data_IF_591548479000
#
_entry.id   IF_591548479000
#
_cell.length_a   1.000
_cell.length_b   1.000
_cell.length_c   1.000
_cell.angle_alpha   90.00
_cell.angle_beta   90.00
_cell.angle_gamma   90.00
#
_symmetry.space_group_name_H-M   'P 1'
#
loop_
_entity.id
_entity.type
_entity.pdbx_description
1 polymer ?
#
# COMPACT_ATOMS: atom_id res chain seq x y z
N UNK A 1 -37.32 20.98 -17.85
CA UNK A 1 -36.73 22.57 -18.31
C UNK A 1 -36.22 22.71 -17.28
N UNK A 2 -36.36 22.55 -16.34
CA UNK A 2 -35.31 23.76 -15.40
C UNK A 2 -33.81 22.93 -15.19
N UNK A 3 -33.94 21.37 -15.07
CA UNK A 3 -32.71 20.85 -14.78
C UNK A 3 -31.41 21.25 -16.15
N UNK A 4 -32.55 21.34 -17.60
CA UNK A 4 -31.40 21.42 -18.68
C UNK A 4 -31.21 23.04 -18.25
N UNK A 5 -31.87 24.11 -18.12
CA UNK A 5 -31.58 25.34 -17.92
C UNK A 5 -30.11 25.46 -16.59
N UNK A 6 -30.44 24.97 -15.11
CA UNK A 6 -29.38 24.68 -14.49
C UNK A 6 -28.39 24.34 -14.73
N UNK A 7 -28.65 23.05 -15.34
CA UNK A 7 -26.90 22.54 -15.90
C UNK A 7 -26.04 23.02 -16.69
N UNK A 8 -27.17 23.84 -17.84
CA UNK A 8 -26.53 24.76 -18.87
C UNK A 8 -25.83 26.00 -17.96
N UNK A 9 -26.61 26.94 -17.52
CA UNK A 9 -25.69 27.16 -16.05
C UNK A 9 -24.74 26.81 -15.53
N UNK A 10 -24.82 25.91 -14.96
CA UNK A 10 -23.48 25.36 -14.56
C UNK A 10 -22.42 25.06 -15.35
N UNK A 11 -22.52 24.78 -16.52
CA UNK A 11 -21.47 24.17 -17.54
C UNK A 11 -20.76 25.86 -17.76
N UNK A 12 -21.56 26.70 -18.19
CA UNK A 12 -21.06 28.39 -18.50
C UNK A 12 -20.20 28.13 -17.60
N UNK A 13 -20.74 28.10 -15.65
CA UNK A 13 -19.70 28.64 -15.21
C UNK A 13 -18.46 27.99 -15.20
N UNK A 14 -18.19 27.02 -15.37
CA UNK A 14 -16.79 26.36 -15.57
C UNK A 14 -16.10 26.65 -16.46
N UNK A 15 -16.58 26.61 -17.65
CA UNK A 15 -16.10 27.38 -18.91
C UNK A 15 -16.05 28.52 -19.39
N UNK A 16 -16.28 29.07 -18.37
CA UNK A 16 -16.07 30.92 -18.04
C UNK A 16 -14.54 31.45 -17.57
N UNK A 17 -13.72 31.95 -18.62
CA UNK A 17 -12.21 32.59 -18.07
C UNK A 17 -12.38 33.57 -16.55
N UNK A 18 -13.59 34.65 -17.05
CA UNK A 18 -14.01 35.73 -16.15
C UNK A 18 -14.31 35.19 -14.76
N UNK A 19 -13.93 35.57 -13.86
CA UNK A 19 -14.43 34.94 -12.29
C UNK A 19 -15.66 35.08 -11.70
N UNK A 20 -15.62 36.78 -12.27
CA UNK A 20 -17.10 37.22 -11.70
C UNK A 20 -18.64 36.79 -12.74
N UNK A 21 -18.10 36.71 -13.53
CA UNK A 21 -19.28 36.26 -14.50
C UNK A 21 -19.42 34.52 -14.55
N UNK A 22 -18.46 34.15 -14.40
CA UNK A 22 -18.39 32.41 -14.16
C UNK A 22 -19.05 32.36 -12.55
N UNK A 23 -19.30 33.36 -11.65
CA UNK A 23 -20.02 33.17 -10.13
C UNK A 23 -21.21 33.80 -10.20
N UNK A 24 -21.70 34.46 -11.54
CA UNK A 24 -22.88 34.90 -11.98
C UNK A 24 -23.88 33.73 -12.22
N UNK A 25 -23.05 33.25 -12.61
CA UNK A 25 -23.82 31.67 -13.66
C UNK A 25 -24.12 30.86 -12.93
N UNK A 26 -22.95 30.53 -11.57
CA UNK A 26 -23.32 29.61 -10.89
C UNK A 26 -24.26 30.04 -9.76
N UNK A 27 -24.12 30.82 -9.60
CA UNK A 27 -25.95 31.95 -8.50
C UNK A 27 -26.74 31.11 -9.19
N UNK A 28 -27.03 31.48 -11.07
CA UNK A 28 -28.11 31.51 -11.34
C UNK A 28 -28.26 29.62 -12.00
N UNK A 29 -27.63 28.71 -11.67
CA UNK A 29 -27.74 27.82 -11.61
C UNK A 29 -28.26 27.34 -10.02
N UNK A 30 -27.33 27.44 -8.96
CA UNK A 30 -27.94 27.12 -7.67
C UNK A 30 -29.75 27.79 -7.36
N UNK A 31 -29.88 28.77 -8.08
CA UNK A 31 -31.38 29.38 -7.61
C UNK A 31 -32.18 28.40 -8.19
N UNK A 32 -32.05 28.55 -9.89
CA UNK A 32 -32.90 27.49 -10.54
C UNK A 32 -33.42 26.11 -9.45
N UNK A 33 -31.87 25.37 -9.53
CA UNK A 33 -31.65 23.36 -9.10
C UNK A 33 -30.56 23.23 -8.27
N UNK A 34 -30.53 24.04 -6.87
CA UNK A 34 -29.33 23.77 -5.93
C UNK A 34 -29.23 22.20 -5.49
N UNK A 35 -29.94 21.50 -5.71
CA UNK A 35 -29.79 19.95 -5.32
C UNK A 35 -29.13 19.39 -6.58
N UNK A 36 -29.63 19.57 -7.88
CA UNK A 36 -28.79 19.33 -9.64
C UNK A 36 -27.03 20.14 -9.49
N UNK A 37 -27.07 21.09 -9.32
CA UNK A 37 -25.87 21.25 -9.02
C UNK A 37 -25.03 20.86 -7.91
N UNK A 38 -25.34 20.63 -7.02
CA UNK A 38 -24.89 19.46 -5.85
C UNK A 38 -24.32 18.31 -6.73
N UNK A 39 -25.65 17.73 -6.86
CA UNK A 39 -25.17 16.44 -7.62
C UNK A 39 -24.06 16.09 -8.65
N UNK A 40 -24.31 17.31 -9.55
CA UNK A 40 -22.77 17.34 -10.72
C UNK A 40 -21.29 17.67 -10.59
N UNK A 41 -21.62 18.48 -9.17
CA UNK A 41 -19.99 18.74 -8.19
C UNK A 41 -19.90 17.12 -7.92
N UNK A 42 -20.74 16.51 -7.26
CA UNK A 42 -20.55 15.43 -6.37
C UNK A 42 -19.82 13.99 -7.30
N UNK A 43 -20.89 14.25 -8.53
CA UNK A 43 -20.33 13.11 -9.59
C UNK A 43 -18.69 13.43 -9.84
N UNK A 44 -18.54 14.79 -10.54
CA UNK A 44 -17.02 15.24 -10.85
C UNK A 44 -16.00 15.16 -9.68
N UNK A 45 -16.26 15.56 -8.69
CA UNK A 45 -15.48 15.29 -7.46
C UNK A 45 -14.95 13.67 -7.78
N UNK A 46 -16.37 13.00 -7.25
CA UNK A 46 -15.98 11.50 -7.60
C UNK A 46 -14.81 10.87 -8.25
N UNK A 47 -14.99 11.58 -9.72
CA UNK A 47 -14.17 11.07 -11.20
C UNK A 47 -12.89 11.71 -10.33
N UNK A 48 -12.90 12.51 -10.29
CA UNK A 48 -11.06 13.41 -9.56
C UNK A 48 -10.72 12.62 -8.39
N UNK A 49 -11.43 12.55 -7.27
CA UNK A 49 -11.03 11.79 -6.33
C UNK A 49 -10.33 9.97 -6.78
N UNK A 50 -11.18 9.41 -7.84
CA UNK A 50 -10.23 8.17 -8.42
C UNK A 50 -9.44 8.33 -9.06
N UNK A 51 -8.81 9.54 -9.43
CA UNK A 51 -7.60 9.79 -10.26
C UNK A 51 -6.53 10.13 -9.02
N UNK A 52 -6.76 10.97 -8.11
CA UNK A 52 -6.21 11.35 -7.06
C UNK A 52 -5.81 10.17 -6.22
N UNK A 53 -6.41 9.30 -5.32
CA UNK A 53 -6.31 7.78 -4.74
C UNK A 53 -5.23 7.12 -5.94
N UNK A 54 -5.37 6.50 -6.88
CA UNK A 54 -4.72 6.47 -7.67
C UNK A 54 -3.57 6.31 -7.73
N UNK A 55 -3.16 8.20 -8.31
CA UNK A 55 -2.02 8.62 -8.26
C UNK A 55 -1.40 9.26 -7.07
N UNK A 56 -1.85 8.57 -5.75
CA UNK A 56 -1.59 9.36 -4.47
C UNK A 56 -1.40 10.16 -4.23
N UNK A 57 -2.32 11.48 -4.45
CA UNK A 57 -2.02 12.47 -4.22
C UNK A 57 -2.96 12.73 -3.51
N UNK A 58 -2.50 12.36 -1.86
CA UNK A 58 -3.12 12.42 -0.28
C UNK A 58 -3.80 13.36 -0.32
N UNK A 59 -3.14 14.93 -0.43
CA UNK A 59 -3.74 16.14 -0.06
C UNK A 59 -5.11 16.54 -0.78
N UNK A 60 -4.76 16.34 -2.15
CA UNK A 60 -6.07 16.45 -3.35
C UNK A 60 -7.04 15.64 -2.89
N UNK A 61 -6.82 14.29 -3.09
CA UNK A 61 -8.33 13.03 -2.83
C UNK A 61 -8.70 13.48 -0.48
N UNK A 62 -7.91 14.12 -0.63
CA UNK A 62 -8.50 14.49 1.08
C UNK A 62 -9.29 15.92 1.05
N UNK A 63 -9.19 16.97 0.46
CA UNK A 63 -9.88 17.81 -0.27
C UNK A 63 -11.36 17.21 -0.81
N UNK A 64 -11.24 16.32 -1.77
CA UNK A 64 -12.23 15.82 -2.49
C UNK A 64 -13.05 15.09 -1.46
N UNK A 65 -12.37 14.54 -0.86
CA UNK A 65 -13.28 13.55 0.63
C UNK A 65 -14.24 14.87 1.25
N UNK A 66 -13.24 15.74 1.74
CA UNK A 66 -14.13 16.85 2.68
C UNK A 66 -15.21 17.29 1.92
N UNK A 67 -15.24 17.68 0.59
CA UNK A 67 -16.17 18.23 -0.18
C UNK A 67 -17.44 17.23 -0.30
N UNK A 68 -17.11 15.92 -0.49
CA UNK A 68 -18.28 15.22 -0.71
C UNK A 68 -19.09 14.44 0.73
N UNK A 69 -18.23 14.39 1.69
CA UNK A 69 -18.79 14.64 2.97
C UNK A 69 -19.40 15.80 3.42
N UNK A 70 -19.23 16.79 3.00
CA UNK A 70 -20.14 18.11 3.19
C UNK A 70 -21.85 17.89 2.30
N UNK A 71 -21.66 17.68 1.42
CA UNK A 71 -22.27 17.58 0.30
C UNK A 71 -23.42 16.74 0.57
N UNK A 72 -23.37 15.23 0.37
CA UNK A 72 -23.91 13.90 0.88
C UNK A 72 -23.62 13.32 2.31
N UNK A 73 -22.77 13.68 2.72
CA UNK A 73 -22.39 12.69 4.34
C UNK A 73 -21.50 11.74 3.91
N UNK A 74 -20.91 11.19 5.53
CA UNK A 74 -20.11 10.42 5.57
C UNK A 74 -20.89 8.70 4.88
N UNK A 75 -22.08 8.30 5.63
CA UNK A 75 -22.57 7.01 5.03
C UNK A 75 -22.97 6.53 2.97
N UNK A 76 -22.81 8.07 3.00
CA UNK A 76 -23.21 7.96 1.31
C UNK A 76 -21.67 7.79 0.47
N UNK A 77 -20.69 8.73 0.65
CA UNK A 77 -19.48 9.01 0.58
C UNK A 77 -18.76 7.63 1.11
N UNK A 78 -18.77 6.67 1.99
CA UNK A 78 -17.73 5.55 2.34
C UNK A 78 -18.84 4.02 1.01
N UNK A 79 -20.26 4.45 1.80
CA UNK A 79 -20.30 3.70 0.29
C UNK A 79 -20.11 3.81 -0.95
N UNK A 80 -19.57 4.87 -1.72
CA UNK A 80 -19.05 5.20 -3.03
C UNK A 80 -17.90 4.63 -2.83
N UNK A 81 -16.96 5.02 -1.84
CA UNK A 81 -15.51 4.57 -1.66
C UNK A 81 -15.40 2.74 -1.83
N UNK A 82 -16.36 2.38 -1.45
CA UNK A 82 -16.67 0.79 -1.47
C UNK A 82 -17.10 0.07 -2.46
N UNK A 83 -17.74 0.77 -3.29
CA UNK A 83 -17.95 0.37 -4.99
C UNK A 83 -16.48 1.14 -5.57
N UNK A 84 -15.96 1.79 -5.57
CA UNK A 84 -14.75 2.10 -6.10
C UNK A 84 -13.37 1.09 -5.55
N UNK A 85 -13.52 0.83 -4.23
CA UNK A 85 -12.30 -0.32 -3.76
C UNK A 85 -13.17 -1.81 -4.59
N UNK A 86 -14.25 -2.49 -4.81
CA UNK A 86 -14.52 -2.88 -5.41
C UNK A 86 -14.06 -3.75 -7.14
N UNK A 87 -13.16 -2.13 -7.43
CA UNK A 87 -12.79 -2.38 -9.02
C UNK A 87 -11.82 -3.24 -9.04
N UNK A 88 -10.76 -2.64 -7.70
CA UNK A 88 -9.56 -3.43 -8.01
C UNK A 88 -9.05 -3.48 -6.31
N UNK A 89 -7.97 -4.68 -6.18
CA UNK A 89 -7.29 -4.67 -4.70
C UNK A 89 -6.35 -3.38 -4.54
N UNK A 90 -5.55 -3.39 -5.71
CA UNK A 90 -4.71 -1.48 -5.81
C UNK A 90 -5.06 -0.47 -5.18
N UNK A 91 -6.70 -0.74 -6.02
CA UNK A 91 -7.64 0.44 -5.25
C UNK A 91 -8.11 0.81 -4.18
N UNK A 92 -8.22 -0.32 -3.04
CA UNK A 92 -8.54 -0.69 -1.89
C UNK A 92 -7.95 -0.42 -1.00
N UNK A 93 -6.74 -0.46 -1.18
CA UNK A 93 -5.35 -0.26 -0.34
C UNK A 93 -4.74 1.23 -0.53
N UNK A 94 -4.93 1.81 -1.55
CA UNK A 94 -4.48 3.25 -1.91
C UNK A 94 -5.51 4.07 -1.12
N UNK A 95 -6.99 3.57 -0.73
CA UNK A 95 -7.99 3.74 -0.12
C UNK A 95 -8.05 3.97 0.80
N UNK A 96 -7.68 3.30 1.41
CA UNK A 96 -7.32 2.79 2.59
C UNK A 96 -6.06 3.70 3.17
N UNK A 97 -5.22 4.23 2.71
CA UNK A 97 -3.95 5.36 2.84
C UNK A 97 -4.37 6.42 2.91
N UNK A 98 -5.37 6.74 2.07
CA UNK A 98 -5.82 7.81 2.04
C UNK A 98 -7.10 8.25 2.74
N UNK A 99 -7.81 7.59 3.25
CA UNK A 99 -8.53 7.64 4.61
C UNK A 99 -7.99 7.86 5.76
N UNK A 100 -6.71 6.87 5.88
CA UNK A 100 -5.93 7.24 7.31
C UNK A 100 -5.19 9.14 7.53
N UNK A 101 -4.89 9.09 5.96
CA UNK A 101 -4.51 10.71 5.74
C UNK A 101 -5.74 11.99 6.16
N UNK A 102 -6.79 11.17 5.87
CA UNK A 102 -8.27 12.26 6.23
C UNK A 102 -8.87 12.45 7.28
N UNK A 103 -8.23 11.18 8.41
CA UNK A 103 -8.73 10.99 9.29
C UNK A 103 -7.41 11.53 10.57
N UNK A 104 -6.38 12.05 9.86
CA UNK A 104 -5.25 12.30 10.60
C UNK A 104 -4.80 11.29 11.59
N UNK A 105 -4.57 10.11 10.98
CA UNK A 105 -3.90 8.54 11.35
C UNK A 105 -3.17 8.12 10.76
N UNK A 106 -2.03 9.67 9.72
CA UNK A 106 -1.21 8.59 8.90
C UNK A 106 -0.16 8.40 9.37
N UNK A 107 0.25 8.88 10.58
CA UNK A 107 1.04 7.53 11.71
C UNK A 107 1.08 6.51 11.73
N UNK A 108 -0.67 5.67 11.53
CA UNK A 108 -0.96 4.83 11.94
C UNK A 108 -1.06 3.92 10.55
N UNK A 109 0.20 3.82 9.15
CA UNK A 109 0.05 2.83 8.36
C UNK A 109 0.41 1.87 8.47
N UNK A 110 0.78 1.29 9.84
CA UNK A 110 1.21 0.36 10.54
C UNK A 110 0.24 -0.47 10.67
N UNK A 111 -1.14 0.33 10.69
CA UNK A 111 -1.97 -0.91 11.84
C UNK A 111 -2.62 -1.95 10.85
N UNK A 112 -3.30 -3.17 11.52
CA UNK A 112 -3.47 -4.61 11.05
C UNK A 112 -4.76 -4.41 11.04
N UNK A 113 -5.73 -3.60 10.50
CA UNK A 113 -7.32 -3.53 10.03
C UNK A 113 -7.06 -2.38 8.88
N UNK A 114 -8.40 -2.94 8.02
CA UNK A 114 -8.52 -2.39 6.26
C UNK A 114 -9.61 -1.30 7.08
N UNK A 115 -8.64 0.28 7.31
CA UNK A 115 -9.27 1.10 7.41
C UNK A 115 -10.72 1.25 6.48
N UNK A 116 -10.62 1.28 5.31
CA UNK A 116 -12.28 1.28 4.74
C UNK A 116 -13.01 0.35 5.60
N UNK A 117 -12.99 -0.91 5.84
CA UNK A 117 -14.00 -1.78 6.71
C UNK A 117 -14.01 -0.67 8.25
N UNK A 118 -13.11 -0.24 8.74
CA UNK A 118 -13.32 0.08 10.31
C UNK A 118 -13.84 1.40 10.68
N UNK A 119 -13.47 2.42 9.11
CA UNK A 119 -14.87 3.45 9.38
C UNK A 119 -15.76 3.67 8.08
N UNK A 120 -16.53 2.41 8.20
CA UNK A 120 -17.53 2.64 7.41
C UNK A 120 -19.38 2.51 8.64
N UNK A 121 -18.92 2.50 10.06
CA UNK A 121 -19.66 2.83 11.02
C UNK A 121 -19.37 4.34 11.30
N UNK A 122 -18.59 5.05 11.25
CA UNK A 122 -18.37 6.22 11.61
C UNK A 122 -19.57 7.30 11.82
N UNK A 123 -20.10 7.82 12.71
CA UNK A 123 -21.11 8.92 13.29
C UNK A 123 -20.58 10.24 12.86
N UNK A 124 -20.89 11.23 12.47
CA UNK A 124 -20.39 12.68 12.38
C UNK A 124 -21.57 13.11 10.93
N UNK A 125 -21.56 14.86 11.47
CA UNK A 125 -22.21 15.68 10.55
C UNK A 125 -21.27 16.33 9.56
N UNK A 126 -20.03 15.99 10.12
CA UNK A 126 -18.72 17.15 9.41
C UNK A 126 -17.58 16.02 9.67
N UNK A 127 -16.10 17.37 9.52
CA UNK A 127 -15.12 16.50 8.96
C UNK A 127 -14.62 16.18 10.74
N UNK A 128 -14.47 17.38 11.26
CA UNK A 128 -14.09 17.10 12.65
C UNK A 128 -14.41 16.44 13.48
N UNK A 129 -16.25 16.05 13.48
CA UNK A 129 -16.68 15.30 14.23
C UNK A 129 -16.72 13.85 13.99
N UNK A 130 -15.78 13.54 12.28
CA UNK A 130 -15.49 12.24 11.97
C UNK A 130 -14.27 11.76 12.37
N UNK A 131 -13.72 12.71 12.64
CA UNK A 131 -12.14 12.52 12.52
C UNK A 131 -12.07 11.64 14.22
N UNK A 132 -12.67 12.63 15.22
CA UNK A 132 -13.03 12.29 16.55
C UNK A 132 -13.19 10.94 16.62
N UNK A 133 -14.11 10.34 16.00
CA UNK A 133 -14.96 9.22 15.39
C UNK A 133 -13.85 7.65 15.39
N UNK A 134 -13.64 8.30 14.32
CA UNK A 134 -12.07 7.61 13.61
C UNK A 134 -11.23 7.38 14.67
N UNK A 135 -10.36 8.10 15.80
CA UNK A 135 -9.58 8.38 16.41
C UNK A 135 -10.12 7.69 17.53
N UNK A 136 -11.54 7.53 18.25
CA UNK A 136 -11.77 6.64 19.07
C UNK A 136 -12.37 5.05 18.56
N UNK A 137 -12.36 5.00 17.22
CA UNK A 137 -12.45 3.36 16.68
C UNK A 137 -10.96 2.97 16.87
N UNK A 138 -9.90 3.53 16.09
CA UNK A 138 -8.95 2.77 16.03
C UNK A 138 -8.00 2.62 17.30
N UNK A 139 -8.42 3.94 18.22
CA UNK A 139 -7.13 3.49 19.06
C UNK A 139 -7.14 2.21 20.51
N UNK A 140 -8.91 1.89 20.06
CA UNK A 140 -9.09 0.34 20.90
C UNK A 140 -8.18 -0.86 20.18
N UNK A 141 -8.62 -0.72 18.45
CA UNK A 141 -7.39 -1.77 17.56
C UNK A 141 -6.11 -1.61 17.86
N UNK A 142 -5.95 -0.54 17.84
CA UNK A 142 -4.30 0.01 18.11
C UNK A 142 -3.57 -0.66 19.16
N UNK A 143 -4.53 -0.63 20.12
CA UNK A 143 -4.04 -1.31 21.69
C UNK A 143 -4.23 -2.63 21.63
N UNK A 144 -5.36 -3.46 20.78
CA UNK A 144 -4.91 -4.36 21.17
C UNK A 144 -3.46 -5.02 19.93
N UNK A 145 -3.91 -4.54 18.64
CA UNK A 145 -2.39 -4.80 18.07
C UNK A 145 -1.03 -4.78 18.70
N UNK A 146 -1.33 -4.01 19.78
CA UNK A 146 0.11 -4.03 20.60
C UNK A 146 0.20 -4.95 21.45
N UNK A 147 -0.65 -5.14 22.76
CA UNK A 147 -0.96 -6.26 23.20
C UNK A 147 -0.14 -7.50 22.49
N UNK A 148 -1.09 -7.55 21.70
CA UNK A 148 -0.42 -9.44 20.70
C UNK A 148 0.76 -9.19 19.94
N UNK A 149 1.69 -8.19 20.07
CA UNK A 149 2.72 -8.13 19.71
C UNK A 149 3.00 -8.09 18.17
N UNK A 150 1.94 -7.56 17.53
CA UNK A 150 1.94 -6.91 16.06
C UNK A 150 2.30 -5.48 16.13
N UNK A 151 4.03 -5.73 15.79
CA UNK A 151 4.03 -4.35 15.91
C UNK A 151 5.38 -3.75 14.80
N UNK A 152 5.31 -5.00 14.19
CA UNK A 152 6.28 -5.15 12.91
C UNK A 152 6.32 -3.66 12.10
N UNK A 153 5.38 -3.04 11.68
CA UNK A 153 5.41 -2.12 10.92
C UNK A 153 4.98 -0.88 11.68
N UNK A 154 4.86 -0.74 12.48
CA UNK A 154 4.62 0.62 13.52
C UNK A 154 5.68 1.46 13.60
N UNK A 155 5.93 2.36 13.35
CA UNK A 155 6.94 3.48 13.04
C UNK A 155 7.49 3.91 14.45
N UNK A 156 8.06 3.84 15.13
CA UNK A 156 8.36 4.57 17.05
C UNK A 156 8.58 5.67 16.33
N UNK A 157 9.32 6.56 15.38
CA UNK A 157 9.72 7.52 15.40
C UNK A 157 8.68 8.57 15.14
N UNK A 158 7.53 8.17 13.92
CA UNK A 158 6.18 8.40 13.47
C UNK A 158 4.72 8.37 14.69
N UNK A 159 5.12 7.99 15.47
CA UNK A 159 4.64 7.55 16.83
C UNK A 159 4.77 8.79 18.01
N UNK A 160 5.95 9.79 17.72
CA UNK A 160 6.40 10.24 19.11
C UNK A 160 5.24 11.34 18.97
N UNK A 161 4.25 12.22 17.65
CA UNK A 161 3.22 12.81 18.32
C UNK A 161 2.25 12.46 18.93
N UNK A 162 1.71 13.13 19.99
CA UNK A 162 0.34 13.16 20.83
C UNK A 162 -1.06 12.73 19.73
N UNK A 163 -1.74 11.60 19.88
CA UNK A 163 -1.56 11.08 21.32
C UNK A 163 -1.55 9.82 21.12
N UNK A 164 -0.82 9.50 20.25
CA UNK A 164 0.06 7.93 20.32
C UNK A 164 0.92 7.82 21.02
N UNK A 165 2.17 8.82 21.27
CA UNK A 165 3.17 8.69 22.03
C UNK A 165 2.85 7.97 23.49
N UNK A 166 1.57 8.02 24.07
CA UNK A 166 1.16 7.46 25.75
C UNK A 166 1.47 5.58 25.32
N UNK A 167 1.35 4.88 23.95
CA UNK A 167 1.64 3.65 23.76
C UNK A 167 3.11 3.52 23.46
N UNK A 168 4.09 4.34 22.91
CA UNK A 168 5.18 3.88 22.61
C UNK A 168 5.88 2.92 24.05
N UNK A 169 5.86 3.66 24.64
CA UNK A 169 6.52 2.39 26.36
C UNK A 169 5.96 1.30 26.21
N UNK A 170 4.72 1.16 25.94
CA UNK A 170 3.85 -0.45 25.26
C UNK A 170 4.75 -1.04 24.68
N UNK A 171 4.75 -0.43 23.35
CA UNK A 171 5.29 -1.11 22.23
C UNK A 171 7.05 -1.44 22.78
N UNK A 172 7.70 -0.71 22.96
CA UNK A 172 9.07 -0.70 23.26
C UNK A 172 9.28 -2.02 24.24
N UNK A 173 8.40 -1.77 25.11
CA UNK A 173 8.58 -2.87 26.43
C UNK A 173 8.22 -4.31 25.70
N UNK A 174 6.61 -4.46 24.99
CA UNK A 174 6.37 -6.23 24.18
C UNK A 174 7.50 -6.33 23.47
N UNK A 175 8.17 -5.64 22.65
CA UNK A 175 9.20 -5.56 22.07
C UNK A 175 10.67 -6.35 22.58
N UNK A 176 10.91 -5.78 23.74
CA UNK A 176 12.14 -6.03 24.84
C UNK A 176 11.22 -7.46 25.11
N UNK A 177 10.41 -7.63 26.00
CA UNK A 177 10.05 -9.02 26.44
C UNK A 177 10.03 -9.83 25.46
N UNK A 178 10.00 -9.95 23.96
CA UNK A 178 9.47 -10.97 22.84
C UNK A 178 11.25 -11.72 22.74
N UNK A 179 12.32 -10.74 23.15
CA UNK A 179 13.29 -11.01 23.03
C UNK A 179 14.32 -11.94 24.41
N UNK A 180 13.56 -11.37 25.72
CA UNK A 180 13.57 -11.96 26.95
C UNK A 180 12.92 -12.81 27.56
N UNK A 181 11.98 -13.32 26.35
CA UNK A 181 10.95 -14.17 26.36
C UNK A 181 11.70 -15.81 25.65
N UNK A 182 12.48 -15.32 25.27
CA UNK A 182 13.27 -16.32 23.63
C UNK A 182 13.97 -17.51 25.31
N UNK A 183 13.74 -18.92 24.33
CA UNK A 183 14.90 -19.55 25.45
C UNK A 183 16.31 -19.66 25.79
N UNK A 184 17.27 -20.26 25.94
CA UNK A 184 18.59 -19.87 25.86
C UNK A 184 19.42 -20.34 24.62
N UNK A 185 18.10 -21.72 24.09
CA UNK A 185 18.82 -22.34 22.92
C UNK A 185 17.66 -22.06 21.56
N UNK A 186 17.39 -20.95 21.30
CA UNK A 186 16.09 -20.22 20.20
C UNK A 186 16.62 -21.36 18.99
N UNK A 187 15.35 -21.62 18.14
CA UNK A 187 15.45 -21.74 16.87
C UNK A 187 15.52 -20.21 15.82
N UNK A 188 15.81 -20.81 14.46
CA UNK A 188 15.70 -18.92 14.00
C UNK A 188 14.46 -19.27 13.55
N UNK A 189 13.77 -20.32 14.08
CA UNK A 189 12.20 -19.38 13.74
C UNK A 189 11.53 -19.14 14.75
N UNK A 190 12.10 -19.10 16.10
CA UNK A 190 11.57 -18.17 17.29
C UNK A 190 12.50 -16.68 16.92
N UNK A 191 13.34 -16.93 16.72
CA UNK A 191 13.84 -15.28 16.54
C UNK A 191 13.29 -14.72 15.51
N UNK A 192 12.96 -15.15 14.25
CA UNK A 192 12.18 -14.15 13.59
C UNK A 192 11.10 -14.12 13.77
N UNK A 193 10.85 -14.61 14.69
CA UNK A 193 9.13 -14.40 15.13
C UNK A 193 9.33 -13.17 16.26
N UNK A 194 10.19 -12.65 16.67
CA UNK A 194 10.28 -11.95 17.07
C UNK A 194 10.74 -10.14 16.57
N UNK A 195 10.08 -9.38 16.97
CA UNK A 195 10.21 -7.87 16.35
C UNK A 195 12.21 -7.71 16.17
N UNK A 196 12.85 -7.68 16.48
CA UNK A 196 14.08 -7.44 16.42
C UNK A 196 14.75 -8.49 15.86
N UNK A 197 14.28 -9.67 16.10
CA UNK A 197 14.79 -10.77 14.65
C UNK A 197 14.19 -10.70 13.10
N UNK A 198 13.45 -10.32 13.24
CA UNK A 198 12.76 -10.22 11.99
C UNK A 198 13.95 -8.91 11.65
N UNK A 199 13.70 -7.68 12.03
CA UNK A 199 14.40 -6.47 11.36
C UNK A 199 15.53 -7.01 11.54
N UNK A 200 16.28 -7.70 12.31
CA UNK A 200 17.81 -7.84 12.02
C UNK A 200 18.30 -8.68 11.07
N UNK A 201 17.49 -9.66 11.16
CA UNK A 201 17.89 -11.10 10.03
C UNK A 201 17.55 -10.35 8.66
N UNK A 202 16.40 -9.68 8.40
CA UNK A 202 15.43 -9.42 6.72
C UNK A 202 16.80 -8.33 6.53
N UNK A 203 17.73 -7.68 6.96
CA UNK A 203 17.93 -6.22 6.87
C UNK A 203 19.75 -7.08 6.49
N UNK A 204 20.40 -7.68 7.44
CA UNK A 204 21.26 -8.68 7.02
C UNK A 204 21.44 -9.21 5.72
N UNK A 205 20.66 -9.55 4.79
CA UNK A 205 20.45 -10.17 3.20
C UNK A 205 20.99 -11.78 4.02
N UNK A 206 21.66 -11.97 4.98
CA UNK A 206 22.09 -13.45 5.21
C UNK A 206 21.64 -13.73 6.60
N UNK A 207 21.64 -15.32 6.44
CA UNK A 207 20.66 -16.01 7.84
C UNK A 207 21.93 -15.96 8.81
N UNK A 208 23.17 -16.45 8.71
CA UNK A 208 24.02 -16.11 9.65
C UNK A 208 24.38 -15.06 10.23
N UNK A 209 24.88 -14.02 9.19
CA UNK A 209 24.85 -12.64 9.72
C UNK A 209 24.08 -11.77 10.17
N UNK A 210 22.64 -11.66 9.89
CA UNK A 210 21.94 -11.17 10.81
C UNK A 210 21.65 -12.32 12.39
N UNK A 211 21.70 -13.59 12.33
CA UNK A 211 21.81 -14.08 13.34
C UNK A 211 23.01 -13.63 13.85
N UNK A 212 23.97 -13.50 14.34
CA UNK A 212 25.32 -13.24 15.04
C UNK A 212 24.66 -11.89 14.89
N UNK A 213 23.99 -10.98 14.50
CA UNK A 213 24.07 -9.52 15.28
C UNK A 213 23.15 -9.81 15.83
N UNK A 214 21.90 -10.61 15.86
CA UNK A 214 20.78 -10.56 16.78
C UNK A 214 21.41 -11.03 17.78
N UNK A 215 22.26 -12.01 18.52
CA UNK A 215 23.13 -12.53 19.75
C UNK A 215 23.78 -11.80 20.20
N UNK A 216 24.47 -10.86 19.14
CA UNK A 216 25.23 -9.66 20.18
C UNK A 216 24.00 -9.06 20.56
N UNK A 217 22.87 -8.53 20.11
CA UNK A 217 21.84 -7.53 20.38
C UNK A 217 21.53 -8.41 22.16
N UNK A 218 21.12 -9.67 21.83
CA UNK A 218 20.83 -10.62 23.43
C UNK A 218 21.76 -10.14 24.18
N UNK A 219 23.08 -10.49 24.04
CA UNK A 219 24.28 -10.29 24.63
C UNK A 219 23.93 -8.60 25.52
N UNK A 220 23.70 -7.55 24.38
CA UNK A 220 23.49 -6.58 25.16
C UNK A 220 22.33 -6.43 26.18
N UNK A 221 21.14 -6.93 26.08
CA UNK A 221 20.47 -7.24 26.73
C UNK A 221 20.72 -8.02 27.90
N UNK A 222 21.75 -8.52 28.65
CA UNK A 222 22.04 -9.13 29.50
C UNK A 222 21.70 -10.64 29.03
N UNK A 223 21.12 -11.05 28.17
CA UNK A 223 20.80 -12.39 27.83
C UNK A 223 21.65 -13.15 26.94
N UNK A 224 22.09 -14.49 27.41
CA UNK A 224 22.80 -15.31 26.79
C UNK A 224 22.20 -16.53 25.94
N UNK A 225 22.01 -16.31 24.56
CA UNK A 225 21.34 -17.32 23.78
C UNK A 225 22.15 -18.73 22.67
N UNK A 226 22.33 -19.22 22.41
CA UNK A 226 22.72 -20.48 21.51
C UNK A 226 21.70 -20.93 20.39
N UNK A 227 22.21 -20.35 19.15
CA UNK A 227 20.79 -20.82 17.89
C UNK A 227 20.89 -22.59 18.25
N UNK A 228 19.77 -22.89 18.14
CA UNK A 228 19.89 -24.01 18.09
C UNK A 228 19.65 -25.35 16.17
N UNK A 229 19.36 -24.41 15.19
CA UNK A 229 19.26 -24.42 13.78
C UNK A 229 20.18 -23.88 13.31
N UNK A 230 20.79 -25.10 11.82
CA UNK A 230 21.00 -24.11 11.04
C UNK A 230 19.89 -23.47 9.92
N UNK A 231 19.30 -24.32 9.84
CA UNK A 231 18.10 -24.26 8.29
C UNK A 231 16.97 -23.03 9.13
N UNK A 232 16.13 -22.16 8.84
CA UNK A 232 15.34 -21.51 8.30
C UNK A 232 14.21 -22.00 7.43
N UNK A 233 13.02 -22.07 7.93
CA UNK A 233 12.10 -22.71 7.07
C UNK A 233 10.72 -21.49 7.61
N UNK A 234 10.65 -20.92 6.57
CA UNK A 234 9.29 -19.68 6.13
C UNK A 234 7.93 -20.64 6.53
N UNK A 235 7.27 -20.67 7.69
CA UNK A 235 5.77 -20.92 7.49
C UNK A 235 4.31 -20.33 7.80
N UNK A 236 3.26 -20.26 7.66
CA UNK A 236 2.63 -19.48 8.13
C UNK A 236 2.25 -19.86 9.25
N UNK A 237 2.19 -20.45 10.24
CA UNK A 237 2.01 -20.87 11.63
C UNK A 237 3.21 -19.96 12.21
N UNK A 238 4.08 -19.09 11.26
CA UNK A 238 4.85 -18.14 12.40
C UNK A 238 4.64 -17.30 12.90
N UNK A 239 3.36 -16.64 11.88
CA UNK A 239 2.38 -15.46 12.08
C UNK A 239 1.20 -15.56 12.30
N UNK A 240 0.63 -17.40 12.86
CA UNK A 240 -0.20 -17.28 13.67
C UNK A 240 -1.27 -16.01 14.24
N UNK A 241 -2.09 -15.19 13.96
CA UNK A 241 -2.13 -14.88 15.05
C UNK A 241 -2.57 -12.60 14.49
N UNK A 242 -1.66 -12.92 13.45
CA UNK A 242 -1.67 -11.30 12.18
C UNK A 242 -2.65 -11.94 11.18
N UNK A 243 -3.41 -10.64 10.84
CA UNK A 243 -4.22 -10.62 9.76
C UNK A 243 -3.56 -11.31 8.60
N UNK A 244 -4.57 -11.71 7.94
CA UNK A 244 -3.91 -12.67 6.14
C UNK A 244 -3.29 -11.67 5.26
N UNK A 245 -3.35 -10.12 5.60
CA UNK A 245 -2.38 -9.42 4.73
C UNK A 245 -1.28 -9.29 5.50
N UNK A 246 -1.12 -9.16 6.76
CA UNK A 246 0.08 -8.85 7.60
C UNK A 246 1.03 -9.81 7.67
N UNK A 247 0.39 -11.22 7.45
CA UNK A 247 0.92 -12.68 7.18
C UNK A 247 2.06 -12.73 5.56
N UNK A 248 1.20 -12.28 5.01
CA UNK A 248 1.40 -12.06 2.80
C UNK A 248 3.12 -11.03 3.69
N UNK A 249 2.97 -9.94 3.73
CA UNK A 249 3.91 -9.13 4.13
C UNK A 249 5.24 -9.85 4.87
N UNK A 250 4.55 -9.96 5.92
CA UNK A 250 6.24 -11.04 6.53
C UNK A 250 7.03 -12.10 6.05
N UNK A 251 5.93 -12.81 5.64
CA UNK A 251 6.38 -14.07 5.25
C UNK A 251 7.22 -13.97 3.69
N UNK A 252 6.88 -12.82 3.27
CA UNK A 252 6.83 -13.10 1.45
C UNK A 252 8.27 -11.79 1.75
N UNK A 253 8.69 -10.90 2.55
CA UNK A 253 9.59 -9.90 3.10
C UNK A 253 10.72 -10.87 3.79
N UNK A 254 10.49 -12.27 4.54
CA UNK A 254 11.50 -12.93 4.75
C UNK A 254 11.88 -14.00 3.70
N UNK A 255 11.20 -13.94 2.84
CA UNK A 255 11.32 -14.99 1.70
C UNK A 255 12.25 -14.11 0.56
N UNK A 256 12.66 -13.01 0.62
CA UNK A 256 12.97 -12.00 -0.22
C UNK A 256 14.51 -12.35 0.75
N UNK A 257 14.60 -11.48 1.49
CA UNK A 257 15.53 -11.37 2.22
C UNK A 257 16.29 -12.76 2.57
N UNK A 258 15.96 -13.91 2.60
CA UNK A 258 16.68 -14.75 3.66
C UNK A 258 16.91 -16.15 2.91
N UNK A 259 16.43 -16.00 1.62
CA UNK A 259 16.56 -17.14 0.41
C UNK A 259 17.84 -16.97 -0.41
N UNK A 260 18.30 -17.61 -0.71
CA UNK A 260 19.50 -17.84 -2.14
C UNK A 260 18.41 -18.28 -3.30
N UNK A 261 17.20 -18.60 -3.44
CA UNK A 261 16.89 -19.07 -4.66
C UNK A 261 16.10 -18.12 -5.34
N UNK A 262 16.72 -17.83 -6.91
CA UNK A 262 15.71 -16.25 -7.55
C UNK A 262 14.83 -16.78 -7.32
N UNK A 263 13.80 -17.87 -7.70
CA UNK A 263 13.13 -18.46 -7.87
C UNK A 263 11.69 -17.70 -6.66
N UNK A 264 12.02 -18.30 -5.68
CA UNK A 264 11.79 -17.69 -4.02
C UNK A 264 11.53 -16.27 -4.35
N UNK A 265 12.67 -15.25 -4.41
CA UNK A 265 12.61 -14.18 -4.58
C UNK A 265 12.15 -13.32 -5.68
N UNK A 266 11.96 -13.96 -6.71
CA UNK A 266 11.17 -13.10 -7.72
C UNK A 266 9.74 -13.32 -7.42
N UNK A 267 8.95 -14.72 -7.04
CA UNK A 267 7.75 -14.89 -6.48
C UNK A 267 7.16 -14.46 -5.09
N UNK A 268 8.39 -14.13 -4.37
CA UNK A 268 8.39 -12.94 -3.58
C UNK A 268 7.94 -11.13 -3.77
N UNK A 269 8.42 -11.30 -4.67
CA UNK A 269 8.47 -9.77 -4.61
C UNK A 269 7.09 -9.76 -5.76
N UNK A 270 6.92 -10.59 -5.98
CA UNK A 270 5.52 -10.85 -7.20
C UNK A 270 4.52 -10.45 -6.49
N UNK A 271 4.32 -11.08 -5.15
CA UNK A 271 3.21 -10.73 -4.33
C UNK A 271 3.26 -10.10 -3.52
N UNK A 272 4.63 -9.15 -3.04
CA UNK A 272 4.76 -8.16 -2.43
C UNK A 272 3.86 -7.02 -3.41
N UNK A 273 4.36 -7.27 -4.32
CA UNK A 273 3.88 -6.10 -5.53
C UNK A 273 2.18 -6.31 -5.31
N UNK A 274 1.95 -7.37 -5.42
CA UNK A 274 0.18 -7.60 -5.44
C UNK A 274 -0.30 -7.10 -4.09
N UNK A 275 0.38 -6.84 -3.08
CA UNK A 275 -0.70 -6.16 -1.80
C UNK A 275 -0.88 -4.96 -2.00
N UNK A 276 0.25 -4.03 -2.99
CA UNK A 276 0.16 -2.81 -3.17
C UNK A 276 0.58 -1.85 -1.77
N UNK A 277 1.13 -2.75 -1.33
CA UNK A 277 1.46 -1.93 0.44
C UNK A 277 2.12 -0.91 0.31
N UNK A 278 2.39 -0.06 0.54
CA UNK A 278 3.74 1.16 0.43
C UNK A 278 4.56 0.84 1.37
N UNK A 279 4.77 0.03 2.81
CA UNK A 279 4.95 -0.82 3.21
C UNK A 279 6.47 -1.42 2.82
N UNK A 280 6.27 -2.15 1.63
CA UNK A 280 6.87 -2.78 1.29
C UNK A 280 8.40 -2.22 0.48
N UNK A 281 7.82 -0.78 -0.42
CA UNK A 281 8.56 0.20 -0.47
C UNK A 281 10.29 -0.07 0.04
N UNK A 282 10.50 0.21 1.06
CA UNK A 282 11.84 0.47 1.82
C UNK A 282 12.29 -1.16 1.37
N UNK A 283 11.96 -2.29 1.96
CA UNK A 283 12.12 -4.00 1.76
C UNK A 283 12.83 -4.13 0.33
N UNK A 284 11.71 -3.95 -1.05
CA UNK A 284 12.27 -3.69 -2.26
C UNK A 284 13.13 -2.73 -2.79
N UNK A 285 13.64 -1.44 -2.10
CA UNK A 285 14.79 -1.28 -2.53
C UNK A 285 15.46 -1.29 -1.57
N UNK A 286 15.87 -1.62 -0.57
CA UNK A 286 16.98 -2.19 -0.29
C UNK A 286 17.39 -3.91 -1.12
N UNK A 287 16.55 -4.49 -1.42
CA UNK A 287 16.77 -5.85 -2.50
C UNK A 287 17.11 -5.36 -3.37
N UNK A 288 17.44 -4.26 -4.46
CA UNK A 288 18.02 -3.29 -4.98
C UNK A 288 19.40 -3.76 -5.35
N UNK A 289 20.79 -3.57 -3.79
CA UNK A 289 21.78 -3.21 -3.55
C UNK A 289 22.23 -4.92 -3.50
N UNK A 290 21.11 -5.74 -3.35
CA UNK A 290 21.72 -7.50 -2.97
C UNK A 290 21.36 -8.37 -3.77
N UNK A 291 19.87 -7.94 -4.86
CA UNK A 291 19.68 -8.81 -5.64
C UNK A 291 20.90 -8.39 -7.33
N UNK A 292 21.40 -9.46 -7.77
CA UNK A 292 22.40 -9.18 -8.82
C UNK A 292 21.71 -9.91 -10.15
N UNK A 293 20.55 -10.79 -9.95
CA UNK A 293 20.50 -11.80 -11.02
C UNK A 293 19.24 -10.66 -11.78
N UNK A 294 19.39 -10.80 -13.17
CA UNK A 294 18.67 -9.79 -14.10
C UNK A 294 16.99 -10.02 -14.21
N UNK A 295 16.70 -11.27 -14.09
CA UNK A 295 15.02 -11.75 -14.04
C UNK A 295 14.60 -11.10 -12.69
N UNK A 296 15.30 -12.01 -11.49
CA UNK A 296 14.44 -10.45 -10.21
C UNK A 296 14.39 -9.14 -10.19
N UNK A 297 15.70 -8.73 -10.61
CA UNK A 297 15.72 -7.05 -10.80
C UNK A 297 14.29 -6.43 -11.12
N UNK A 298 14.29 -7.09 -12.86
CA UNK A 298 13.13 -6.61 -13.65
C UNK A 298 11.85 -6.64 -12.94
N UNK A 299 11.91 -8.08 -12.34
CA UNK A 299 10.05 -8.24 -11.26
C UNK A 299 10.21 -6.84 -10.00
N UNK A 300 11.57 -7.13 -9.63
CA UNK A 300 11.62 -5.84 -8.77
C UNK A 300 11.18 -4.09 -9.11
N UNK A 301 11.80 -3.91 -10.46
CA UNK A 301 11.08 -2.80 -10.76
C UNK A 301 9.98 -2.79 -11.47
N UNK A 302 9.08 -3.62 -11.84
CA UNK A 302 7.96 -3.48 -12.03
C UNK A 302 6.43 -3.70 -10.94
N UNK A 303 7.35 -4.30 -10.17
CA UNK A 303 6.48 -3.94 -8.87
C UNK A 303 6.74 -2.90 -7.70
N UNK A 304 8.57 -2.18 -7.78
CA UNK A 304 8.29 -1.17 -7.23
C UNK A 304 7.24 -0.08 -7.81
N UNK A 305 7.27 -0.28 -9.29
CA UNK A 305 6.29 0.95 -10.19
C UNK A 305 4.92 0.24 -9.92
N UNK A 306 4.21 -0.83 -9.62
CA UNK A 306 3.10 -1.14 -9.26
C UNK A 306 3.10 -0.54 -7.88
N UNK A 307 3.57 -0.70 -6.97
CA UNK A 307 3.26 0.26 -5.45
C UNK A 307 3.28 1.26 -5.43
N UNK A 308 3.61 2.07 -6.61
CA UNK A 308 4.07 3.70 -6.43
C UNK A 308 5.36 4.31 -6.36
N UNK A 309 6.49 3.80 -6.21
CA UNK A 309 7.59 3.88 -5.88
C UNK A 309 7.79 5.37 -7.47
N UNK A 310 8.47 6.14 -6.90
CA UNK A 310 8.63 7.36 -8.02
C UNK A 310 10.21 8.11 -7.81
N UNK A 311 10.91 6.84 -7.15
CA UNK A 311 12.35 7.75 -7.12
C UNK A 311 13.48 7.60 -9.13
N UNK A 312 13.25 8.25 -9.21
CA UNK A 312 14.14 8.68 -10.63
C UNK A 312 15.42 8.54 -10.54
N UNK A 313 16.31 8.40 -9.81
CA UNK A 313 17.69 8.21 -9.41
C UNK A 313 18.15 7.10 -8.88
N UNK A 314 17.83 6.37 -8.46
CA UNK A 314 17.36 4.73 -7.71
C UNK A 314 16.55 4.33 -9.39
N UNK A 315 15.87 5.03 -9.82
CA UNK A 315 15.22 3.64 -11.22
C UNK A 315 16.21 4.00 -12.22
N UNK A 316 16.95 4.83 -12.00
CA UNK A 316 18.42 4.77 -13.30
C UNK A 316 18.87 3.69 -13.13
N UNK A 317 19.96 3.64 -11.66
CA UNK A 317 20.58 2.58 -11.25
C UNK A 317 19.97 1.00 -11.30
N UNK A 318 18.81 1.09 -11.47
CA UNK A 318 18.09 -0.01 -11.29
C UNK A 318 18.34 -0.92 -12.89
N UNK A 319 18.23 0.39 -13.97
CA UNK A 319 18.18 0.47 -15.42
C UNK A 319 19.45 0.11 -16.08
N UNK A 320 20.50 0.90 -15.68
CA UNK A 320 21.64 1.29 -16.61
C UNK A 320 22.82 -0.13 -16.57
N UNK A 321 22.51 -1.11 -16.04
CA UNK A 321 23.04 -2.42 -16.20
C UNK A 321 22.15 -2.83 -16.96
N UNK A 322 21.02 -2.72 -17.88
CA UNK A 322 20.20 -3.47 -18.76
C UNK A 322 20.55 -2.79 -20.22
N UNK A 323 20.94 -1.20 -20.12
CA UNK A 323 21.61 -1.01 -21.30
C UNK A 323 22.73 -1.16 -21.60
N UNK A 324 23.82 -1.23 -20.69
CA UNK A 324 25.22 -1.87 -21.19
C UNK A 324 24.84 -2.82 -21.55
N UNK A 325 24.21 -3.75 -20.70
CA UNK A 325 24.62 -5.35 -21.47
C UNK A 325 24.01 -5.47 -22.89
N UNK A 326 22.32 -4.89 -23.28
CA UNK A 326 22.25 -4.42 -24.71
C UNK A 326 22.91 -3.80 -25.71
N UNK A 327 23.86 -3.03 -25.33
CA UNK A 327 24.37 -2.63 -26.12
C UNK A 327 25.62 -3.20 -26.75
N UNK A 328 26.08 -4.55 -25.73
CA UNK A 328 26.81 -5.16 -25.99
C UNK A 328 26.39 -6.50 -27.13
N UNK A 329 25.13 -6.80 -27.00
CA UNK A 329 24.18 -7.40 -27.80
C UNK A 329 24.19 -7.41 -29.29
N UNK A 330 24.48 -5.86 -29.58
CA UNK A 330 23.66 -5.14 -30.66
C UNK A 330 25.08 -4.74 -31.34
N UNK A 331 26.41 -5.17 -31.04
CA UNK A 331 27.98 -5.36 -31.72
C UNK A 331 27.31 -6.60 -32.38
N UNK A 332 26.42 -7.76 -32.34
CA UNK A 332 26.22 -9.22 -33.21
C UNK A 332 25.25 -9.26 -33.75
N UNK A 333 24.63 -8.25 -34.67
CA UNK A 333 23.42 -8.48 -35.58
C UNK A 333 21.99 -8.46 -34.75
N UNK A 334 21.37 -7.99 -35.39
CA UNK A 334 19.53 -8.15 -34.70
C UNK A 334 19.04 -9.83 -34.30
N UNK A 335 19.52 -10.09 -33.59
CA UNK A 335 18.45 -11.15 -32.99
C UNK A 335 17.20 -11.41 -33.54
N UNK A 336 16.50 -12.42 -34.68
CA UNK A 336 15.36 -12.41 -35.28
C UNK A 336 14.17 -12.52 -34.08
N UNK A 337 14.64 -12.65 -33.30
CA UNK A 337 13.20 -13.16 -32.25
C UNK A 337 12.86 -11.99 -31.17
N UNK A 338 13.65 -10.52 -31.28
CA UNK A 338 12.74 -9.25 -30.73
C UNK A 338 11.88 -8.72 -31.99
N UNK A 339 12.16 -8.98 -32.82
CA UNK A 339 10.75 -8.09 -33.65
C UNK A 339 9.42 -9.13 -33.59
N UNK A 340 9.87 -10.02 -33.59
CA UNK A 340 8.25 -10.49 -33.04
C UNK A 340 7.31 -9.91 -31.75
N UNK A 341 8.49 -10.00 -30.63
CA UNK A 341 7.67 -9.56 -29.39
C UNK A 341 7.38 -7.80 -29.61
N UNK A 342 7.75 -7.36 -30.20
CA UNK A 342 6.88 -5.91 -30.73
C UNK A 342 6.28 -5.37 -31.35
N UNK A 343 5.84 -6.37 -32.14
CA UNK A 343 4.32 -6.24 -33.30
C UNK A 343 3.63 -7.16 -32.45
N UNK A 344 3.42 -8.05 -31.62
CA UNK A 344 2.13 -8.48 -30.55
C UNK A 344 1.85 -7.77 -29.66
N UNK A 345 2.46 -6.91 -29.35
CA UNK A 345 1.80 -5.68 -28.27
C UNK A 345 0.49 -4.20 -28.70
N UNK A 346 0.77 -4.96 -30.14
CA UNK A 346 -0.24 -3.61 -31.09
C UNK A 346 -0.91 -4.12 -31.52
N UNK A 347 -1.66 -5.41 -32.06
CA UNK A 347 -2.61 -6.02 -32.82
C UNK A 347 -3.79 -6.09 -32.20
N UNK A 348 -4.72 -5.12 -32.61
CA UNK A 348 -6.25 -5.22 -31.90
C UNK A 348 -6.72 -6.80 -32.32
N UNK A 349 -7.18 -6.89 -31.46
CA UNK A 349 -7.94 -8.49 -31.06
C UNK A 349 -8.57 -8.62 -32.17
N UNK A 350 -8.92 -9.36 -33.59
CA UNK A 350 -9.87 -9.46 -34.24
C UNK A 350 -10.99 -9.60 -34.01
N UNK A 351 -11.97 -9.38 -34.38
CA UNK A 351 -13.78 -9.54 -33.46
C UNK A 351 -13.75 -10.89 -34.24
N UNK A 352 -13.81 -12.17 -32.77
CA UNK A 352 -14.59 -13.11 -33.30
C UNK A 352 -15.47 -13.64 -33.30
N UNK A 353 -16.61 -13.41 -34.59
CA UNK A 353 -18.07 -14.33 -34.60
C UNK A 353 -17.81 -15.23 -34.48
N UNK A 354 -18.85 -15.30 -33.08
CA UNK A 354 -19.48 -16.92 -32.26
C UNK A 354 -20.57 -16.71 -33.41
N UNK A 355 -20.51 -17.88 -34.64
CA UNK A 355 -21.54 -18.54 -35.02
C UNK A 355 -21.93 -19.45 -34.12
N UNK A 356 -23.58 -20.08 -34.11
CA UNK A 356 -23.91 -21.16 -33.39
C UNK A 356 -23.50 -22.46 -33.22
N UNK A 357 -24.15 -23.32 -32.66
CA UNK A 357 -24.30 -25.01 -32.68
C UNK A 357 -23.28 -25.43 -32.45
N UNK A 358 -23.81 -25.84 -31.08
CA UNK A 358 -23.67 -27.16 -30.29
C UNK A 358 -25.12 -27.52 -29.55
N UNK A 359 -25.84 -28.34 -30.71
CA UNK A 359 -26.88 -29.26 -29.36
C UNK A 359 -26.26 -30.81 -29.40
N UNK A 360 -26.59 -31.52 -28.67
CA UNK A 360 -26.62 -32.84 -28.10
C UNK A 360 -25.64 -33.80 -27.21
N UNK A 361 -26.46 -34.59 -26.13
CA UNK A 361 -26.10 -35.14 -24.89
C UNK A 361 -26.17 -35.05 -23.71
#
# INVERSE_FOLDING_TARGET
MNDILAETWFRMSESTPDKILAEIYLQNALKISPELVQRIRCARTREELYEQIESRNYASACSSLELLVEAQGWKVTHSQLMDLCAQSLPLRERTGDVLLHFFGLSTLLGLDIDPVEAFASLSGNDVSSLQVCARETVFPLFKEQVAQGNTYFLDVEQLQDLPFLMVLPNILSRREQEVLSLSETPSHNEILRTYYGFIIMTASWNLEQGTERFVELCRTLGKRIEVRSKRLTIMDYLWKGFSPRMQVLLKNTARLCLTKSSDVQEDAIRILGETVDVRVIRVLEDAIEHIHETSVRRTLHKTLKAVGWSDREKEKELIEPYLTSQTFVRSWGPDPEEESYERQLYEEPDEYDYDDDYEYW
#
